data_IF_930329826471
#
_entry.id   IF_930329826471
#
_cell.length_a   1.000
_cell.length_b   1.000
_cell.length_c   1.000
_cell.angle_alpha   90.00
_cell.angle_beta   90.00
_cell.angle_gamma   90.00
#
_symmetry.space_group_name_H-M   'P 1'
#
loop_
_entity.id
_entity.type
_entity.pdbx_description
1 polymer ?
#
# COMPACT_ATOMS: atom_id res chain seq x y z
N UNK A 1 -21.49 9.88 -13.82
CA UNK A 1 -21.06 9.63 -12.48
C UNK A 1 -20.73 10.75 -12.13
N UNK A 2 -21.53 10.83 -10.83
CA UNK A 2 -21.02 11.83 -9.84
C UNK A 2 -19.64 11.39 -9.46
N UNK A 3 -18.26 12.44 -9.79
CA UNK A 3 -16.90 12.45 -9.58
C UNK A 3 -16.79 12.80 -7.69
N UNK A 4 -16.89 11.72 -7.43
CA UNK A 4 -16.65 11.94 -5.90
C UNK A 4 -14.98 13.05 -5.49
N UNK A 5 -15.61 13.98 -4.70
CA UNK A 5 -14.21 14.91 -4.37
C UNK A 5 -12.84 14.36 -3.72
N UNK A 6 -13.53 12.80 -2.77
CA UNK A 6 -12.50 11.91 -2.02
C UNK A 6 -11.45 11.49 -3.26
N UNK A 7 -10.47 11.19 -2.46
CA UNK A 7 -9.63 10.59 -2.84
C UNK A 7 -9.56 9.45 -2.97
N UNK A 8 -8.28 8.71 -4.34
CA UNK A 8 -8.49 7.54 -4.32
C UNK A 8 -8.04 6.70 -2.80
N UNK A 9 -8.77 5.73 -2.43
CA UNK A 9 -8.69 4.87 -1.29
C UNK A 9 -8.68 5.49 -0.18
N UNK A 10 -9.18 6.69 0.33
CA UNK A 10 -9.86 7.10 1.30
C UNK A 10 -10.64 6.51 2.16
N UNK A 11 -12.23 6.05 1.16
CA UNK A 11 -12.86 5.37 2.52
C UNK A 11 -11.73 3.88 2.81
N UNK A 12 -11.13 3.61 2.02
CA UNK A 12 -10.36 2.13 2.43
C UNK A 12 -9.60 2.65 3.41
N UNK A 13 -8.97 3.51 3.50
CA UNK A 13 -7.81 4.28 4.67
C UNK A 13 -9.17 3.78 6.25
N UNK A 14 -9.84 4.08 6.17
CA UNK A 14 -10.58 4.27 7.48
C UNK A 14 -10.48 2.96 8.46
N UNK A 15 -10.27 1.57 7.53
CA UNK A 15 -9.84 0.29 7.92
C UNK A 15 -8.83 0.24 8.74
N UNK A 16 -7.85 1.32 9.01
CA UNK A 16 -6.73 1.13 9.26
C UNK A 16 -6.08 1.80 9.87
N UNK A 17 -5.47 1.74 11.20
CA UNK A 17 -5.00 2.39 12.39
C UNK A 17 -3.15 2.85 12.25
N UNK A 18 -2.65 3.63 13.00
CA UNK A 18 -1.68 4.12 12.84
C UNK A 18 -0.61 2.80 14.15
N UNK A 19 0.17 2.26 13.49
CA UNK A 19 1.08 1.09 14.59
C UNK A 19 0.49 -0.50 14.19
N UNK A 20 -1.01 -0.40 13.08
CA UNK A 20 -1.30 -1.69 12.64
C UNK A 20 -0.07 -2.36 11.82
N UNK A 21 -0.08 -3.56 12.22
CA UNK A 21 0.80 -4.61 11.34
C UNK A 21 0.10 -4.87 10.52
N UNK A 22 0.88 -4.36 8.67
CA UNK A 22 0.28 -4.68 7.14
C UNK A 22 1.25 -5.72 6.54
N UNK A 23 -0.08 -6.23 5.74
CA UNK A 23 1.27 -6.98 4.58
C UNK A 23 0.73 -5.96 3.19
N UNK A 24 1.89 -6.28 2.25
CA UNK A 24 1.42 -6.10 0.79
C UNK A 24 2.54 -7.20 -0.23
N UNK A 25 1.83 -7.47 -1.39
CA UNK A 25 2.49 -7.72 -2.47
C UNK A 25 2.99 -7.39 -2.98
N UNK A 26 4.58 -7.17 -3.70
CA UNK A 26 5.21 -6.99 -4.49
C UNK A 26 5.16 -8.15 -5.76
N UNK A 27 5.36 -7.80 -7.43
CA UNK A 27 5.51 -8.84 -7.98
C UNK A 27 7.06 -8.52 -8.59
N UNK A 28 7.88 -9.55 -8.14
CA UNK A 28 9.03 -9.02 -9.03
C UNK A 28 9.44 -10.22 -10.15
N UNK A 29 9.71 -9.38 -11.41
CA UNK A 29 9.75 -9.95 -12.78
C UNK A 29 11.04 -10.72 -12.74
N UNK A 30 11.17 -11.67 -12.69
CA UNK A 30 12.60 -12.70 -13.31
C UNK A 30 12.96 -12.58 -14.59
N UNK A 31 11.91 -12.74 -15.34
CA UNK A 31 12.35 -12.72 -16.64
C UNK A 31 11.22 -11.64 -17.36
N UNK A 32 11.37 -10.79 -18.42
CA UNK A 32 10.44 -9.69 -18.61
C UNK A 32 9.87 -10.26 -19.87
N UNK A 33 10.75 -11.32 -20.42
CA UNK A 33 10.49 -11.35 -22.21
C UNK A 33 9.51 -12.67 -21.96
N UNK A 34 9.87 -13.44 -21.32
CA UNK A 34 9.28 -15.08 -20.71
C UNK A 34 8.14 -14.46 -19.70
N UNK A 35 7.56 -13.31 -19.51
CA UNK A 35 6.63 -12.89 -18.79
C UNK A 35 6.89 -13.67 -16.78
N UNK A 36 7.86 -14.10 -16.80
CA UNK A 36 7.74 -15.00 -15.49
C UNK A 36 8.17 -13.91 -14.17
N UNK A 37 7.09 -13.71 -13.34
CA UNK A 37 7.06 -13.18 -12.21
C UNK A 37 7.36 -13.84 -10.61
N UNK A 38 7.71 -13.73 -10.01
CA UNK A 38 8.15 -14.11 -8.40
C UNK A 38 6.85 -12.72 -7.61
N UNK A 39 6.02 -13.66 -6.80
CA UNK A 39 5.14 -13.43 -6.22
C UNK A 39 5.86 -13.24 -4.21
N UNK A 40 6.17 -11.66 -3.89
CA UNK A 40 6.86 -12.18 -2.51
C UNK A 40 5.44 -11.33 -1.74
N UNK A 41 5.55 -11.61 -0.35
CA UNK A 41 4.72 -11.01 0.55
C UNK A 41 5.34 -10.11 1.73
N UNK A 42 5.40 -9.21 1.78
CA UNK A 42 6.21 -8.45 2.45
C UNK A 42 4.81 -7.95 3.63
N UNK A 43 5.52 -7.47 5.07
CA UNK A 43 5.15 -7.19 6.46
C UNK A 43 5.66 -5.60 6.91
N UNK A 44 5.07 -5.10 7.67
CA UNK A 44 5.50 -4.08 8.41
C UNK A 44 4.34 -2.97 9.17
N UNK A 45 4.72 -2.04 9.76
CA UNK A 45 4.18 -1.51 10.39
C UNK A 45 3.65 -0.40 9.87
N UNK A 46 2.20 0.31 9.90
CA UNK A 46 2.10 1.39 9.44
C UNK A 46 2.42 2.55 10.45
N UNK A 47 2.48 3.45 9.54
CA UNK A 47 3.68 4.66 10.42
C UNK A 47 2.93 6.34 10.23
N UNK A 48 2.05 6.06 8.87
CA UNK A 48 1.32 7.05 8.76
C UNK A 48 0.65 7.38 7.21
N UNK A 49 -0.99 7.86 7.23
CA UNK A 49 -1.54 7.63 5.78
C UNK A 49 -1.55 9.05 5.29
N UNK A 50 -1.27 9.23 4.08
CA UNK A 50 -0.79 10.50 3.47
C UNK A 50 -1.43 10.44 2.38
N UNK A 51 -2.14 12.15 1.81
CA UNK A 51 -3.14 12.06 0.31
C UNK A 51 -1.99 12.40 -0.17
N UNK A 52 -1.69 12.34 -1.59
CA UNK A 52 -0.84 12.85 -2.39
C UNK A 52 -1.80 12.62 -3.43
N UNK A 53 -1.02 14.33 -4.80
CA UNK A 53 -1.97 14.25 -6.28
C UNK A 53 -0.77 13.39 -6.75
N UNK A 54 -1.40 12.26 -7.64
CA UNK A 54 -0.77 11.23 -8.61
C UNK A 54 -1.37 11.19 -9.74
N UNK A 55 -0.99 11.40 -11.00
CA UNK A 55 -1.92 11.48 -12.30
C UNK A 55 -3.03 12.14 -12.40
N UNK A 56 -2.92 13.35 -11.70
CA UNK A 56 -4.28 14.30 -11.91
C UNK A 56 -5.00 14.30 -10.92
N UNK A 57 -4.82 13.17 -10.06
CA UNK A 57 -6.09 12.60 -9.05
C UNK A 57 -5.32 12.76 -7.75
N UNK A 58 -6.13 13.17 -5.93
CA UNK A 58 -5.37 12.96 -4.93
C UNK A 58 -5.60 11.36 -4.68
N UNK A 59 -4.70 10.52 -4.05
CA UNK A 59 -4.30 9.45 -3.80
C UNK A 59 -3.97 9.21 -2.13
N UNK A 60 -4.38 8.33 -1.29
CA UNK A 60 -4.50 7.77 -0.30
C UNK A 60 -3.23 6.97 -0.27
N UNK A 61 -2.49 7.13 0.25
CA UNK A 61 -0.65 5.99 0.60
C UNK A 61 -0.37 5.60 1.90
N UNK A 62 -0.05 4.74 2.05
CA UNK A 62 0.22 4.28 3.28
C UNK A 62 1.90 4.86 3.38
N UNK A 63 2.53 5.36 4.13
CA UNK A 63 4.01 4.72 5.17
C UNK A 63 4.05 4.31 5.62
N UNK A 64 4.71 3.11 5.63
CA UNK A 64 5.22 1.94 6.08
C UNK A 64 6.49 1.84 6.43
N UNK A 65 7.08 1.43 7.83
CA UNK A 65 8.34 1.13 7.55
C UNK A 65 8.45 -0.70 8.21
N UNK A 66 8.99 -1.30 6.61
CA UNK A 66 9.42 -2.83 6.23
C UNK A 66 9.82 -3.51 7.84
N UNK A 67 9.53 -4.73 7.48
CA UNK A 67 10.11 -5.35 8.63
C UNK A 67 11.48 -5.75 8.31
N UNK A 68 11.93 -5.71 6.86
CA UNK A 68 13.12 -6.48 6.40
C UNK A 68 13.85 -5.12 5.36
N UNK A 69 13.37 -3.96 5.89
CA UNK A 69 14.21 -2.57 5.43
C UNK A 69 13.98 -1.64 5.71
N UNK A 70 15.44 -0.82 6.30
CA UNK A 70 15.12 0.22 7.15
C UNK A 70 14.75 1.43 6.81
N UNK A 71 14.15 1.68 5.09
CA UNK A 71 13.61 2.45 4.75
C UNK A 71 12.26 2.06 4.62
N UNK A 72 11.25 3.67 4.79
CA UNK A 72 9.86 4.11 4.79
C UNK A 72 9.58 3.73 3.90
N UNK A 73 8.70 3.00 3.17
CA UNK A 73 8.01 2.84 1.70
C UNK A 73 6.16 3.75 1.86
N UNK A 74 6.29 4.36 0.97
CA UNK A 74 4.86 4.28 0.66
C UNK A 74 4.32 3.67 -0.52
N UNK A 75 3.01 3.15 0.07
CA UNK A 75 2.31 2.13 -0.44
C UNK A 75 0.53 2.46 -1.06
N UNK A 76 0.50 2.28 -1.84
CA UNK A 76 -1.41 2.89 -2.27
C UNK A 76 -1.93 2.24 -1.47
N UNK A 77 -2.82 3.30 -0.32
CA UNK A 77 -3.54 2.16 0.71
C UNK A 77 -4.70 1.07 0.12
N UNK A 78 -5.08 0.79 -0.59
CA UNK A 78 -5.84 0.14 -1.68
C UNK A 78 -4.86 -1.35 -1.48
N UNK A 79 -3.61 -1.25 -1.51
CA UNK A 79 -2.87 -2.61 -2.17
C UNK A 79 -1.78 -3.58 -0.62
N UNK A 80 -2.44 -2.41 0.53
CA UNK A 80 -2.20 -3.14 1.73
C UNK A 80 -3.27 -3.39 2.58
N UNK A 81 -3.02 -4.72 3.03
CA UNK A 81 -4.29 -5.30 3.98
C UNK A 81 -3.73 -5.74 5.48
N UNK A 82 -4.74 -5.43 6.64
CA UNK A 82 -4.22 -5.94 7.66
C UNK A 82 -3.40 -7.43 8.20
N UNK A 83 -2.40 -7.58 8.86
CA UNK A 83 -1.53 -8.87 8.77
C UNK A 83 -1.78 -9.13 10.63
N UNK A 84 -2.90 -10.13 10.43
CA UNK A 84 -2.81 -10.37 11.63
C UNK A 84 -4.59 -10.06 11.98
N UNK A 85 -5.93 -10.29 11.58
CA UNK A 85 -6.36 -10.74 12.33
C UNK A 85 -7.21 -11.98 12.83
N UNK A 86 -6.80 -12.87 13.86
CA UNK A 86 -7.82 -13.60 14.50
C UNK A 86 -9.12 -13.40 14.49
#
# INVERSE_FOLDING_TARGET
MKVSNKALGEEYSEKFNIGDLISWVEFNYLDYDLGTSEKKIFHGILIAIIKKKTGGREVCYARVMPNTKDTIMEISIIRIRKFGTI
#
